data_IF_324632766473
#
_entry.id   IF_324632766473
#
_cell.length_a   1.000
_cell.length_b   1.000
_cell.length_c   1.000
_cell.angle_alpha   90.00
_cell.angle_beta   90.00
_cell.angle_gamma   90.00
#
_symmetry.space_group_name_H-M   'P 1'
#
loop_
_entity.id
_entity.type
_entity.pdbx_description
1 polymer ?
#
# COMPACT_ATOMS: atom_id res chain seq x y z
N UNK A 1 -16.78 -12.80 -18.56
CA UNK A 1 -15.85 -12.80 -17.40
C UNK A 1 -15.34 -13.80 -17.61
N UNK A 2 -13.92 -13.47 -17.52
CA UNK A 2 -12.74 -13.64 -17.52
C UNK A 2 -12.42 -13.92 -15.56
N UNK A 3 -12.45 -14.78 -15.16
CA UNK A 3 -12.22 -15.23 -13.68
C UNK A 3 -10.64 -15.33 -14.07
N UNK A 4 -9.77 -14.55 -14.04
CA UNK A 4 -8.71 -14.73 -13.91
C UNK A 4 -8.35 -15.17 -12.26
N UNK A 5 -8.47 -16.09 -12.33
CA UNK A 5 -7.81 -17.16 -11.18
C UNK A 5 -5.84 -16.81 -11.28
N UNK A 6 -5.56 -15.80 -10.86
CA UNK A 6 -3.85 -15.86 -10.62
C UNK A 6 -4.62 -16.65 -9.57
N UNK A 7 -4.05 -18.28 -10.09
CA UNK A 7 -3.54 -19.18 -8.62
C UNK A 7 -2.10 -18.40 -8.46
N UNK A 8 -2.62 -17.74 -7.16
CA UNK A 8 -1.85 -16.99 -6.54
C UNK A 8 -0.78 -18.42 -6.13
N UNK A 9 -0.09 -18.79 -6.92
CA UNK A 9 0.88 -20.12 -6.42
C UNK A 9 1.57 -19.29 -5.09
N UNK A 10 1.54 -19.89 -4.04
CA UNK A 10 1.87 -19.18 -2.88
C UNK A 10 3.52 -19.00 -2.40
N UNK A 11 3.79 -18.54 -3.94
CA UNK A 11 5.14 -17.72 -3.40
C UNK A 11 4.98 -16.76 -5.12
N UNK A 12 5.34 -15.74 -5.06
CA UNK A 12 6.33 -14.85 -3.77
C UNK A 12 5.48 -14.36 -2.87
N UNK A 13 5.80 -14.50 -1.32
CA UNK A 13 5.38 -14.27 -0.66
C UNK A 13 6.11 -13.21 0.41
N UNK A 14 6.47 -12.20 0.40
CA UNK A 14 7.24 -11.41 1.01
C UNK A 14 7.08 -11.24 2.67
N UNK A 15 5.96 -11.88 3.50
CA UNK A 15 5.48 -11.46 4.61
C UNK A 15 6.02 -13.02 5.53
N UNK A 16 6.22 -14.16 5.14
CA UNK A 16 7.07 -15.04 5.50
C UNK A 16 8.13 -15.31 4.94
N UNK A 17 9.04 -16.01 6.07
CA UNK A 17 10.25 -16.39 5.71
C UNK A 17 11.49 -15.77 5.73
N UNK A 18 12.94 -15.99 6.21
CA UNK A 18 14.17 -15.07 6.25
C UNK A 18 13.89 -13.59 5.76
N UNK A 19 14.57 -12.80 6.25
CA UNK A 19 14.58 -11.26 5.48
C UNK A 19 15.27 -11.49 4.39
N UNK A 20 16.32 -12.26 3.54
CA UNK A 20 16.51 -12.48 2.73
C UNK A 20 15.96 -13.07 1.43
N UNK A 21 14.61 -13.95 2.30
CA UNK A 21 13.95 -14.53 1.28
C UNK A 21 12.54 -13.46 0.87
N UNK A 22 12.25 -12.74 1.70
CA UNK A 22 11.34 -12.21 2.31
C UNK A 22 11.87 -10.72 0.90
N UNK A 23 12.98 -9.96 0.75
CA UNK A 23 13.66 -9.23 -0.15
C UNK A 23 13.82 -9.68 -1.61
N UNK A 24 13.87 -11.14 -1.78
CA UNK A 24 14.10 -11.40 -2.98
C UNK A 24 12.70 -11.74 -3.75
N UNK A 25 11.37 -12.33 -2.66
CA UNK A 25 10.37 -12.43 -3.21
C UNK A 25 9.67 -10.79 -3.48
N UNK A 26 10.09 -9.57 -2.84
CA UNK A 26 9.38 -8.65 -3.24
C UNK A 26 9.87 -8.01 -4.07
N UNK A 27 10.98 -8.29 -4.44
CA UNK A 27 12.10 -7.86 -6.03
C UNK A 27 11.01 -8.56 -6.71
N UNK A 28 10.81 -10.21 -7.07
CA UNK A 28 9.81 -11.09 -7.88
C UNK A 28 8.83 -10.01 -8.42
N UNK A 29 8.13 -9.34 -6.95
CA UNK A 29 6.77 -9.21 -7.20
C UNK A 29 6.85 -8.25 -7.93
N UNK A 30 8.01 -6.95 -7.80
CA UNK A 30 8.39 -6.05 -8.87
C UNK A 30 8.14 -6.11 -10.11
N UNK A 31 8.70 -7.05 -10.40
CA UNK A 31 9.49 -7.69 -12.00
C UNK A 31 7.94 -8.00 -12.27
N UNK A 32 7.17 -9.38 -11.77
CA UNK A 32 5.87 -9.75 -12.11
C UNK A 32 4.84 -8.70 -12.40
N UNK A 33 4.85 -7.54 -11.89
CA UNK A 33 3.96 -6.18 -11.95
C UNK A 33 4.73 -5.75 -13.35
N UNK A 34 5.68 -5.87 -13.89
CA UNK A 34 5.94 -5.37 -14.95
C UNK A 34 5.13 -5.75 -16.20
N UNK A 35 5.25 -6.94 -16.44
CA UNK A 35 4.80 -7.68 -17.49
C UNK A 35 3.16 -8.06 -17.51
N UNK A 36 2.70 -7.91 -16.17
CA UNK A 36 0.57 -7.88 -16.45
C UNK A 36 -0.17 -7.54 -16.90
N UNK A 37 -1.49 -7.82 -17.05
CA UNK A 37 -2.15 -6.74 -17.56
C UNK A 37 -2.87 -5.79 -16.20
N UNK A 38 -3.19 -6.92 -15.28
CA UNK A 38 -4.28 -5.99 -14.12
C UNK A 38 -3.00 -6.07 -12.97
N UNK A 39 -1.96 -5.13 -12.68
CA UNK A 39 -0.66 -4.88 -11.90
C UNK A 39 -1.08 -5.03 -10.48
N UNK A 40 -2.64 -3.77 -10.59
CA UNK A 40 -2.93 -3.13 -9.11
C UNK A 40 -3.98 -4.46 -8.71
N UNK A 41 -4.73 -4.94 -9.03
CA UNK A 41 -5.12 -6.38 -8.73
C UNK A 41 -4.34 -7.67 -8.12
N UNK A 42 -3.43 -7.76 -9.09
CA UNK A 42 -2.26 -8.63 -8.35
C UNK A 42 -1.59 -8.32 -6.86
N UNK A 43 -1.11 -6.71 -6.83
CA UNK A 43 -0.52 -6.25 -5.93
C UNK A 43 -1.84 -6.21 -4.37
N UNK A 44 -2.93 -6.12 -4.49
CA UNK A 44 -4.43 -6.19 -3.87
C UNK A 44 -4.45 -7.49 -3.10
N UNK A 45 -4.35 -8.64 -3.96
CA UNK A 45 -4.35 -9.85 -3.51
C UNK A 45 -3.22 -10.31 -2.78
N UNK A 46 -1.68 -9.93 -3.65
CA UNK A 46 -0.73 -10.01 -2.58
C UNK A 46 -1.13 -9.68 -1.29
N UNK A 47 -1.49 -8.16 -0.97
CA UNK A 47 -0.83 -7.42 0.31
C UNK A 47 -2.11 -7.61 0.99
N UNK A 48 -3.62 -8.48 0.81
CA UNK A 48 -4.54 -9.66 1.93
C UNK A 48 -3.66 -10.23 2.57
N UNK A 49 -2.38 -10.92 2.17
CA UNK A 49 -1.93 -11.96 3.07
C UNK A 49 -0.83 -10.94 4.28
N UNK A 50 -0.83 -9.83 4.11
CA UNK A 50 -0.09 -9.05 5.09
C UNK A 50 -0.56 -9.06 6.57
N UNK A 51 0.11 -9.75 7.18
CA UNK A 51 -0.06 -10.12 8.68
C UNK A 51 -0.16 -8.72 9.19
N UNK A 52 -1.62 -8.10 10.40
CA UNK A 52 -1.66 -6.77 10.79
C UNK A 52 -1.29 -6.98 12.23
N UNK A 53 -0.18 -6.21 12.77
CA UNK A 53 0.26 -5.80 14.14
C UNK A 53 0.25 -4.75 14.70
N UNK A 54 0.15 -4.44 15.99
CA UNK A 54 0.41 -2.79 16.57
C UNK A 54 1.79 -2.06 16.42
N UNK A 55 1.94 -1.42 15.03
CA UNK A 55 3.45 -0.47 15.62
C UNK A 55 3.37 0.82 15.83
N UNK A 56 2.15 1.44 15.71
CA UNK A 56 1.79 2.64 16.28
C UNK A 56 2.89 3.93 14.98
N UNK A 57 2.39 3.59 14.12
CA UNK A 57 3.46 4.45 13.38
C UNK A 57 2.75 5.71 13.38
N UNK A 58 3.51 6.87 13.70
CA UNK A 58 3.10 8.41 13.82
C UNK A 58 2.72 8.82 12.43
N UNK A 59 1.71 9.19 11.97
CA UNK A 59 1.72 9.37 10.29
C UNK A 59 1.95 10.84 10.18
N UNK A 60 2.00 11.91 11.10
CA UNK A 60 3.03 12.85 10.93
C UNK A 60 3.54 13.48 10.98
N UNK A 61 4.78 12.53 11.92
CA UNK A 61 6.60 12.60 11.66
C UNK A 61 6.68 11.53 10.65
N UNK A 62 7.07 12.05 9.33
CA UNK A 62 7.64 11.53 8.22
C UNK A 62 9.02 10.87 8.56
N UNK A 63 9.79 11.92 9.06
CA UNK A 63 11.09 11.48 9.68
C UNK A 63 11.07 9.85 10.35
N UNK A 64 10.27 9.64 11.00
CA UNK A 64 10.18 8.53 11.68
C UNK A 64 9.98 7.22 10.93
N UNK A 65 9.07 7.76 9.57
CA UNK A 65 8.66 6.65 8.39
C UNK A 65 9.95 5.39 8.30
N UNK A 66 9.29 4.48 7.92
CA UNK A 66 10.17 3.29 7.58
C UNK A 66 10.57 3.25 5.80
N UNK A 67 11.62 2.87 5.35
CA UNK A 67 11.71 3.01 4.01
C UNK A 67 10.81 0.92 3.62
N UNK A 68 10.74 0.99 2.39
CA UNK A 68 10.19 -0.56 2.26
C UNK A 68 11.36 -1.47 2.56
N UNK A 69 13.02 -1.04 2.49
CA UNK A 69 13.47 -2.10 3.07
C UNK A 69 13.45 -2.27 4.42
N UNK A 70 13.52 -0.96 5.13
CA UNK A 70 13.41 -1.49 6.59
C UNK A 70 11.99 -1.94 6.70
N UNK A 71 10.59 -1.68 6.11
CA UNK A 71 9.68 -2.34 6.30
C UNK A 71 9.62 -3.91 6.34
N UNK A 72 10.40 -4.00 5.06
CA UNK A 72 10.49 -5.74 5.11
C UNK A 72 11.28 -6.59 6.04
N UNK A 73 12.56 -5.85 6.26
CA UNK A 73 13.08 -6.18 7.43
C UNK A 73 12.73 -6.45 8.95
N UNK A 74 11.38 -5.52 9.27
CA UNK A 74 11.09 -5.62 10.35
C UNK A 74 9.73 -7.00 10.60
N UNK A 75 9.47 -6.54 9.21
CA UNK A 75 7.76 -7.64 9.07
C UNK A 75 6.87 -7.14 9.97
N UNK A 76 6.15 -6.01 10.34
CA UNK A 76 5.18 -6.03 11.70
C UNK A 76 4.85 -4.90 10.98
N UNK A 77 3.42 -4.99 10.36
CA UNK A 77 2.83 -3.72 10.33
C UNK A 77 1.25 -3.32 11.00
N UNK A 78 1.31 -2.11 10.78
CA UNK A 78 0.03 -1.48 11.39
C UNK A 78 -0.90 -1.15 9.98
N UNK A 79 -2.01 -0.56 9.86
CA UNK A 79 -2.08 -0.32 8.36
C UNK A 79 -1.47 0.21 7.47
N UNK A 80 -0.90 1.78 8.27
CA UNK A 80 -0.45 2.65 7.88
C UNK A 80 0.60 2.49 7.13
N UNK A 81 1.75 1.59 7.77
CA UNK A 81 2.74 0.61 7.43
C UNK A 81 2.50 -0.09 6.22
N UNK A 82 1.77 -0.65 6.49
CA UNK A 82 0.83 -1.36 4.73
C UNK A 82 0.53 -0.26 3.39
N UNK A 83 0.23 0.34 4.00
CA UNK A 83 0.43 1.64 3.02
C UNK A 83 1.46 2.52 2.57
N UNK A 84 2.31 2.38 3.56
CA UNK A 84 3.47 2.74 2.73
C UNK A 84 4.44 1.42 2.07
N UNK A 85 4.20 0.68 2.39
CA UNK A 85 4.83 -0.59 1.81
C UNK A 85 4.56 -0.84 0.63
N UNK A 86 2.74 -0.94 0.62
CA UNK A 86 2.32 -1.31 -0.74
C UNK A 86 2.71 0.36 -1.84
N UNK A 87 3.13 1.59 -1.25
CA UNK A 87 2.77 2.54 -1.74
C UNK A 87 4.46 2.72 -2.71
N UNK A 88 5.34 1.90 -2.01
CA UNK A 88 6.86 1.65 -2.01
C UNK A 88 6.85 0.85 -3.48
N UNK A 89 5.99 -0.20 -3.49
CA UNK A 89 5.99 -1.42 -4.29
C UNK A 89 5.64 -0.60 -5.52
N UNK A 90 4.75 0.06 -5.70
CA UNK A 90 4.03 0.82 -6.53
C UNK A 90 5.06 1.46 -7.41
N UNK A 91 5.63 2.53 -6.68
CA UNK A 91 6.98 3.80 -6.70
C UNK A 91 8.04 2.99 -7.45
N UNK A 92 8.62 2.10 -6.88
CA UNK A 92 10.05 1.29 -7.15
C UNK A 92 9.60 0.34 -8.49
N UNK A 93 8.58 0.18 -8.63
CA UNK A 93 8.06 -0.46 -10.25
C UNK A 93 8.30 0.38 -11.68
N UNK A 94 8.85 -0.19 -12.28
CA UNK A 94 8.96 0.90 -14.10
C UNK A 94 7.92 1.27 -14.47
N UNK A 95 6.78 0.12 -14.32
CA UNK A 95 5.12 0.66 -14.65
C UNK A 95 4.76 1.66 -14.49
N UNK A 96 5.12 1.84 -13.24
CA UNK A 96 4.58 2.60 -11.75
C UNK A 96 5.15 4.10 -12.06
N UNK A 97 6.97 4.30 -12.47
CA UNK A 97 7.82 4.84 -11.80
C UNK A 97 7.21 6.87 -12.39
N UNK A 98 6.53 6.66 -12.66
CA UNK A 98 5.80 7.98 -13.33
C UNK A 98 4.63 8.78 -12.71
N UNK A 99 4.03 7.71 -12.13
CA UNK A 99 2.58 7.58 -11.24
C UNK A 99 2.58 8.40 -10.03
N UNK A 100 1.98 9.35 -9.86
CA UNK A 100 1.89 10.28 -8.82
C UNK A 100 1.26 9.30 -7.63
N UNK A 101 2.15 8.57 -6.23
CA UNK A 101 1.35 8.85 -5.67
C UNK A 101 1.19 8.82 -3.92
N UNK A 102 -0.30 9.17 -3.88
CA UNK A 102 -0.53 9.99 -2.33
C UNK A 102 -1.42 8.83 -1.49
N UNK A 103 -0.69 8.82 -0.34
CA UNK A 103 -1.70 8.36 1.02
C UNK A 103 -2.35 9.57 1.74
N UNK A 104 -4.03 9.46 1.05
CA UNK A 104 -4.58 9.76 2.06
C UNK A 104 -5.12 9.32 3.76
N UNK A 105 -5.52 9.89 4.49
CA UNK A 105 -5.55 9.81 5.81
C UNK A 105 -7.02 10.10 5.98
N UNK A 106 -7.69 9.18 6.11
CA UNK A 106 -9.53 10.12 6.34
C UNK A 106 -10.35 8.91 7.10
N UNK A 107 -11.71 9.25 7.09
CA UNK A 107 -12.56 8.68 8.17
C UNK A 107 -13.76 8.44 7.07
N UNK A 108 -14.62 7.66 7.33
CA UNK A 108 -15.95 7.26 6.80
C UNK A 108 -16.98 8.39 7.13
N UNK A 109 -17.67 8.75 6.53
CA UNK A 109 -18.80 9.67 6.58
C UNK A 109 -19.45 9.45 7.31
N UNK A 110 -20.04 7.91 7.58
CA UNK A 110 -21.35 7.63 8.37
C UNK A 110 -20.84 7.17 9.45
N UNK A 111 -19.60 7.82 10.42
CA UNK A 111 -19.36 7.18 11.60
C UNK A 111 -19.62 8.89 12.26
N UNK A 112 -20.14 9.13 13.52
CA UNK A 112 -20.23 10.09 14.45
C UNK A 112 -18.77 10.76 14.53
N UNK A 113 -18.77 11.94 14.72
CA UNK A 113 -17.02 12.25 15.65
C UNK A 113 -16.52 12.08 16.88
N UNK A 114 -17.32 10.89 17.75
CA UNK A 114 -16.62 10.09 19.08
C UNK A 114 -16.34 8.84 18.82
N UNK A 115 -16.25 8.25 17.34
CA UNK A 115 -16.22 6.57 16.91
C UNK A 115 -15.48 6.43 15.38
N UNK A 116 -14.70 8.03 15.16
CA UNK A 116 -13.60 8.19 14.00
C UNK A 116 -12.49 7.56 13.51
N UNK A 117 -12.50 6.39 13.13
CA UNK A 117 -11.11 5.62 13.11
C UNK A 117 -10.23 6.04 11.70
N UNK A 118 -9.52 6.00 11.29
CA UNK A 118 -8.72 6.51 10.00
C UNK A 118 -8.85 5.63 9.04
N UNK A 119 -9.11 5.58 8.34
CA UNK A 119 -8.29 4.74 6.92
C UNK A 119 -8.00 5.26 6.17
N UNK A 120 -6.64 4.58 5.37
CA UNK A 120 -6.18 4.60 4.85
C UNK A 120 -5.81 4.52 3.51
N UNK A 121 -6.12 5.52 2.51
CA UNK A 121 -6.49 5.30 0.95
C UNK A 121 -5.22 5.66 0.33
N UNK A 122 -4.55 4.73 -0.60
CA UNK A 122 -3.47 5.32 -1.45
C UNK A 122 -4.04 5.44 -2.79
N UNK A 123 -3.96 6.96 -3.64
CA UNK A 123 -3.94 7.13 -4.87
C UNK A 123 -3.47 7.15 -5.67
N UNK A 124 -3.69 7.15 -7.21
CA UNK A 124 -2.45 6.57 -8.30
C UNK A 124 -3.12 6.56 -9.12
N UNK A 125 -3.24 7.73 -9.97
CA UNK A 125 -3.94 7.65 -11.28
C UNK A 125 -5.28 7.50 -11.57
N UNK A 126 -6.49 8.22 -10.32
CA UNK A 126 -7.57 8.27 -10.15
C UNK A 126 -8.06 6.95 -9.94
N UNK A 127 -6.90 5.87 -9.34
CA UNK A 127 -7.65 4.96 -8.28
C UNK A 127 -7.29 5.14 -7.17
N UNK A 128 -8.32 4.60 -6.12
CA UNK A 128 -8.14 4.96 -5.44
C UNK A 128 -8.42 3.44 -4.42
N UNK A 129 -7.17 2.96 -3.53
CA UNK A 129 -6.94 1.53 -2.94
C UNK A 129 -7.17 1.86 -1.15
N UNK A 130 -8.02 0.92 -0.69
CA UNK A 130 -8.49 0.70 0.80
C UNK A 130 -7.28 -0.14 1.37
N UNK A 131 -6.86 0.45 1.99
CA UNK A 131 -5.40 -0.72 2.89
C UNK A 131 -6.12 -1.75 4.06
N UNK A 132 -7.46 -1.43 4.02
CA UNK A 132 -8.28 -2.49 5.19
C UNK A 132 -8.73 -3.48 4.38
N UNK A 133 -8.97 -3.43 3.59
CA UNK A 133 -10.02 -4.29 2.43
C UNK A 133 -8.78 -4.65 1.39
N UNK A 134 -8.28 -3.93 1.44
CA UNK A 134 -7.17 -4.23 0.07
C UNK A 134 -8.49 -4.48 -1.48
N UNK A 135 -9.10 -3.62 -1.47
CA UNK A 135 -10.32 -3.44 -2.69
C UNK A 135 -9.91 -1.82 -3.34
N UNK A 136 -10.10 -1.64 -4.12
CA UNK A 136 -10.26 -0.73 -5.29
C UNK A 136 -11.40 0.08 -5.70
N UNK A 137 -11.56 1.13 -5.30
CA UNK A 137 -12.39 1.81 -5.69
C UNK A 137 -12.47 3.48 -6.59
N UNK A 138 -12.98 4.02 -7.30
CA UNK A 138 -13.28 5.39 -8.43
C UNK A 138 -13.32 6.23 -7.18
N UNK A 139 -13.33 7.73 -7.85
CA UNK A 139 -12.92 8.80 -7.44
C UNK A 139 -14.08 9.08 -6.68
N UNK A 140 -15.87 8.91 -7.17
CA UNK A 140 -17.21 9.36 -7.00
C UNK A 140 -17.36 8.32 -5.63
N UNK A 141 -16.98 6.89 -5.60
CA UNK A 141 -16.64 6.30 -4.47
C UNK A 141 -16.30 6.74 -3.28
N UNK A 142 -14.69 7.19 -3.71
CA UNK A 142 -14.25 7.52 -2.62
C UNK A 142 -14.53 8.81 -1.91
N UNK A 143 -15.10 9.99 -2.98
CA UNK A 143 -15.71 11.40 -2.17
C UNK A 143 -17.25 11.01 -1.43
N UNK A 144 -17.97 10.14 -1.76
CA UNK A 144 -19.08 9.91 -1.29
C UNK A 144 -19.15 8.87 0.25
N UNK A 145 -17.68 8.28 0.24
CA UNK A 145 -17.44 7.23 1.48
C UNK A 145 -16.70 7.85 2.34
N UNK A 146 -15.71 8.89 2.33
CA UNK A 146 -14.73 9.14 3.29
C UNK A 146 -14.59 10.75 2.99
N UNK A 147 -14.23 10.83 4.45
CA UNK A 147 -14.00 12.55 4.74
C UNK A 147 -12.07 12.93 4.75
N UNK A 148 -11.31 13.41 4.02
CA UNK A 148 -10.19 13.80 3.56
C UNK A 148 -9.69 13.98 5.14
N UNK A 149 -8.47 13.92 5.98
CA UNK A 149 -8.54 14.67 6.95
C UNK A 149 -6.59 14.85 6.59
N UNK A 150 -5.87 14.19 6.08
CA UNK A 150 -4.27 14.66 6.07
C UNK A 150 -4.26 13.48 4.64
N UNK A 151 -3.13 14.62 3.54
CA UNK A 151 -2.70 14.16 2.50
C UNK A 151 -0.95 14.18 2.44
N UNK A 152 -0.50 13.12 2.20
CA UNK A 152 0.92 12.98 1.64
C UNK A 152 1.30 12.39 0.54
N UNK A 153 2.27 12.94 -0.19
CA UNK A 153 2.75 12.42 -1.41
C UNK A 153 4.16 11.89 -1.08
N UNK A 154 4.12 10.62 -1.92
CA UNK A 154 5.05 9.68 -1.30
C UNK A 154 6.11 9.54 -1.89
N UNK A 155 6.12 10.41 -3.29
CA UNK A 155 7.66 10.30 -4.48
C UNK A 155 8.45 11.96 -3.64
N UNK A 156 7.47 12.72 -2.87
CA UNK A 156 8.51 13.67 -1.80
C UNK A 156 8.77 13.53 -0.52
N UNK A 157 8.81 12.73 -0.22
CA UNK A 157 9.01 11.86 1.37
C UNK A 157 10.46 10.90 1.08
N UNK A 158 10.25 10.37 0.12
CA UNK A 158 11.64 9.40 -0.47
C UNK A 158 12.67 10.30 -1.29
N UNK A 159 12.17 10.99 -1.85
CA UNK A 159 13.37 12.10 -2.78
C UNK A 159 13.98 12.92 -1.16
N UNK A 160 13.61 13.34 0.15
CA UNK A 160 14.12 13.47 1.19
C UNK A 160 15.14 12.18 2.00
N UNK A 161 14.33 10.88 1.91
CA UNK A 161 15.48 10.12 2.55
C UNK A 161 16.84 9.27 1.36
N UNK A 162 16.57 9.85 -0.21
CA UNK A 162 17.64 9.93 -0.91
C UNK A 162 18.77 10.37 -1.30
N UNK A 163 18.44 11.80 -0.06
CA UNK A 163 19.44 12.71 0.04
C UNK A 163 20.41 12.98 1.25
#
# INVERSE_FOLDING_TARGET
>A
MSQFKYEISLKPNIFYGSYPERLKDWQHIRNIINDIDDPIDYLLAVFKLCPRTKTNTDIYKKETWLDGWQLIERNEYDLFDICLLLSYTIILTEHFKKENVMIHSCYKTEFDSNNRKFSYIIEMNNVFLDAHSMEKMDKTTFDKTYVLHYTTNIQETINISLN
#
